data_IF_527809740843
#
_entry.id   IF_527809740843
#
_cell.length_a   1.000
_cell.length_b   1.000
_cell.length_c   1.000
_cell.angle_alpha   90.00
_cell.angle_beta   90.00
_cell.angle_gamma   90.00
#
_symmetry.space_group_name_H-M   'P 1'
#
loop_
_entity.id
_entity.type
_entity.pdbx_description
1 polymer ?
#
# COMPACT_ATOMS: atom_id res chain seq x y z
N UNK A 1 -7.17 26.03 -26.47
CA UNK A 1 -8.07 25.34 -25.81
C UNK A 1 -8.21 24.32 -26.21
N UNK A 2 -7.30 23.26 -26.22
CA UNK A 2 -7.39 21.80 -26.93
C UNK A 2 -8.95 21.04 -26.62
N UNK A 3 -9.86 21.53 -27.60
CA UNK A 3 -11.40 20.19 -27.57
C UNK A 3 -10.31 19.16 -27.84
N UNK A 4 -10.47 18.10 -26.81
CA UNK A 4 -10.45 16.76 -26.78
C UNK A 4 -11.00 16.05 -27.72
N UNK A 5 -10.19 15.29 -28.69
CA UNK A 5 -11.02 14.42 -29.79
C UNK A 5 -12.38 14.20 -29.35
N UNK A 6 -13.29 14.15 -29.97
CA UNK A 6 -14.63 13.25 -30.16
C UNK A 6 -14.64 11.78 -29.76
N UNK A 7 -13.74 11.29 -30.49
CA UNK A 7 -13.69 9.67 -30.00
C UNK A 7 -12.71 9.54 -28.52
N UNK A 8 -11.86 10.15 -28.26
CA UNK A 8 -11.29 10.54 -26.72
C UNK A 8 -12.46 10.43 -25.96
N UNK A 9 -13.43 11.30 -26.32
CA UNK A 9 -14.55 11.56 -25.10
C UNK A 9 -15.70 10.34 -24.75
N UNK A 10 -15.54 10.11 -26.26
CA UNK A 10 -16.45 8.49 -26.40
C UNK A 10 -15.88 7.17 -25.68
N UNK A 11 -14.65 7.31 -26.14
CA UNK A 11 -14.07 6.10 -25.20
C UNK A 11 -14.11 6.32 -23.21
N UNK A 12 -14.24 6.96 -23.20
CA UNK A 12 -13.67 7.85 -21.79
C UNK A 12 -15.57 8.01 -21.34
N UNK A 13 -16.65 7.92 -21.84
CA UNK A 13 -18.01 8.04 -21.77
C UNK A 13 -18.30 6.40 -21.30
N UNK A 14 -17.89 5.90 -22.02
CA UNK A 14 -18.33 3.99 -22.12
C UNK A 14 -16.93 2.99 -21.55
N UNK A 15 -16.15 3.90 -20.24
CA UNK A 15 -15.32 3.41 -19.25
C UNK A 15 -16.28 3.27 -18.29
N UNK A 16 -15.93 1.63 -17.63
CA UNK A 16 -17.02 1.00 -16.46
C UNK A 16 -16.12 1.62 -15.40
N UNK A 17 -16.47 3.16 -14.61
CA UNK A 17 -15.82 4.10 -13.72
C UNK A 17 -16.36 3.50 -12.70
N UNK A 18 -17.80 2.76 -12.51
CA UNK A 18 -18.26 1.91 -10.90
C UNK A 18 -17.13 0.83 -10.78
N UNK A 19 -16.76 -0.23 -12.01
CA UNK A 19 -15.76 -1.18 -11.76
C UNK A 19 -14.62 -1.03 -11.19
N UNK A 20 -14.29 0.48 -11.09
CA UNK A 20 -12.98 0.44 -10.49
C UNK A 20 -12.44 0.93 -9.07
N UNK A 21 -11.61 0.36 -9.06
CA UNK A 21 -10.58 -0.01 -7.21
C UNK A 21 -11.58 -0.80 -6.28
N UNK A 22 -12.27 -1.95 -6.85
CA UNK A 22 -12.83 -3.03 -6.90
C UNK A 22 -12.31 -3.30 -5.26
N UNK A 23 -10.51 -3.70 -5.30
CA UNK A 23 -10.35 -4.50 -3.83
C UNK A 23 -9.77 -2.87 -3.25
N UNK A 24 -9.74 -2.79 -1.85
CA UNK A 24 -9.28 -1.92 -0.77
C UNK A 24 -8.91 -2.64 0.45
N UNK A 25 -8.08 -2.64 1.02
CA UNK A 25 -7.53 -3.19 2.08
C UNK A 25 -8.27 -2.30 3.36
N UNK A 26 -9.02 -2.91 3.78
CA UNK A 26 -9.85 -2.83 4.91
C UNK A 26 -9.59 -3.18 6.03
N UNK A 27 -8.23 -4.15 6.08
CA UNK A 27 -8.14 -4.76 7.71
C UNK A 27 -6.66 -4.86 7.30
N UNK A 28 -5.75 -4.13 7.98
CA UNK A 28 -4.62 -4.96 8.25
C UNK A 28 -3.92 -5.14 9.55
N UNK A 29 -2.82 -6.51 9.70
CA UNK A 29 -2.28 -7.07 10.91
C UNK A 29 -1.13 -6.19 10.69
N UNK A 30 -0.73 -5.68 12.15
CA UNK A 30 0.46 -5.01 12.36
C UNK A 30 0.88 -6.02 13.33
N UNK A 31 2.25 -6.25 12.79
CA UNK A 31 3.04 -7.23 13.99
C UNK A 31 4.76 -6.51 14.36
N UNK A 32 4.16 -6.20 15.80
CA UNK A 32 5.59 -5.08 16.29
C UNK A 32 6.02 -5.53 17.53
N UNK A 33 7.03 -5.37 18.34
CA UNK A 33 7.21 -5.51 19.54
C UNK A 33 6.24 -4.17 20.81
N UNK A 34 6.18 -4.96 21.81
CA UNK A 34 5.32 -3.41 22.54
C UNK A 34 6.12 -2.33 22.50
N UNK A 35 7.69 -2.22 22.78
CA UNK A 35 8.15 -1.03 22.49
C UNK A 35 7.86 -0.19 21.10
N UNK A 36 7.96 -1.23 19.91
CA UNK A 36 7.08 -0.34 18.56
C UNK A 36 6.09 0.05 18.26
N UNK A 37 5.38 -0.71 19.16
CA UNK A 37 4.07 -0.31 19.58
C UNK A 37 4.01 0.61 20.51
N UNK A 38 4.66 0.96 21.40
CA UNK A 38 4.26 2.26 22.45
C UNK A 38 5.32 3.10 21.59
N UNK A 39 6.01 3.39 20.74
CA UNK A 39 6.83 4.09 20.06
C UNK A 39 6.10 4.78 19.03
N UNK A 40 4.98 4.10 17.96
CA UNK A 40 4.51 4.22 17.40
C UNK A 40 2.58 4.75 18.15
N UNK A 41 2.23 4.34 19.38
CA UNK A 41 1.54 5.20 20.30
C UNK A 41 2.09 6.95 21.36
N UNK A 42 3.39 6.93 21.23
CA UNK A 42 3.97 7.66 22.43
C UNK A 42 4.03 9.25 21.07
N UNK A 43 4.18 9.02 19.55
CA UNK A 43 4.40 9.93 18.93
C UNK A 43 3.24 10.13 18.27
N UNK A 44 1.93 10.10 18.99
CA UNK A 44 0.83 10.52 18.67
C UNK A 44 0.12 9.55 18.00
N UNK A 45 -0.40 8.52 17.98
CA UNK A 45 -1.61 7.51 17.24
C UNK A 45 -1.00 7.33 15.86
N UNK A 46 -0.55 6.33 15.38
CA UNK A 46 -0.43 6.44 13.88
C UNK A 46 -1.43 6.33 13.29
N UNK A 47 -2.20 5.32 14.04
CA UNK A 47 -3.72 5.69 13.35
C UNK A 47 -4.46 6.85 13.30
N UNK A 48 -4.21 7.98 14.32
CA UNK A 48 -4.42 9.30 14.30
C UNK A 48 -4.05 9.78 13.05
N UNK A 49 -2.84 9.93 12.67
CA UNK A 49 -2.11 10.40 11.49
C UNK A 49 -2.42 9.86 9.98
N UNK A 50 -2.55 8.52 10.13
CA UNK A 50 -3.64 7.67 9.33
C UNK A 50 -4.58 8.09 8.83
N UNK A 51 -5.43 8.47 10.49
CA UNK A 51 -6.76 9.06 9.48
C UNK A 51 -6.78 10.59 9.31
N UNK A 52 -5.65 11.07 9.69
CA UNK A 52 -5.78 12.70 9.21
C UNK A 52 -5.36 12.58 7.70
N UNK A 53 -4.42 11.90 7.64
CA UNK A 53 -3.74 11.84 6.02
C UNK A 53 -4.97 11.32 4.63
N UNK A 54 -5.77 10.29 5.69
CA UNK A 54 -7.21 10.06 4.63
C UNK A 54 -8.05 11.08 4.27
N UNK A 55 -8.14 12.09 5.58
CA UNK A 55 -9.24 13.26 5.61
C UNK A 55 -8.54 14.16 4.25
N UNK A 56 -7.25 14.98 4.91
CA UNK A 56 -6.41 15.62 3.71
C UNK A 56 -6.08 15.55 2.68
N UNK A 57 -6.14 14.05 1.73
CA UNK A 57 -6.01 13.67 0.92
C UNK A 57 -7.67 13.15 0.13
N UNK A 58 -8.86 13.66 1.05
CA UNK A 58 -10.04 12.79 0.67
C UNK A 58 -10.21 11.58 0.31
N UNK A 59 -9.72 10.81 0.99
CA UNK A 59 -9.72 9.01 0.67
C UNK A 59 -10.78 8.56 1.44
N UNK A 60 -11.36 7.63 1.05
CA UNK A 60 -12.02 6.92 1.38
C UNK A 60 -11.80 5.79 3.08
N UNK A 61 -12.89 5.59 3.69
CA UNK A 61 -12.55 5.34 4.92
C UNK A 61 -11.68 4.45 5.35
N UNK A 62 -10.66 4.92 6.14
CA UNK A 62 -9.23 4.71 6.46
C UNK A 62 -9.57 2.47 6.88
N UNK A 63 -8.41 2.25 6.84
CA UNK A 63 -8.47 0.56 7.29
C UNK A 63 -7.83 0.84 8.98
N UNK A 64 -8.64 -0.82 9.31
CA UNK A 64 -8.78 -0.80 10.87
C UNK A 64 -7.39 -2.04 10.80
N UNK A 65 -6.58 -1.50 12.09
CA UNK A 65 -5.47 -2.13 12.39
C UNK A 65 -5.73 -3.27 13.36
N UNK A 66 -5.08 -4.07 13.48
CA UNK A 66 -5.05 -5.02 14.49
C UNK A 66 -3.62 -5.26 14.79
N UNK A 67 -3.08 -5.77 16.11
CA UNK A 67 -2.00 -5.46 16.84
C UNK A 67 -1.64 -6.96 17.54
N UNK A 68 -0.21 -7.34 16.96
CA UNK A 68 -0.11 -8.51 17.22
C UNK A 68 1.46 -8.10 17.68
N UNK A 69 1.50 -8.84 19.23
CA UNK A 69 3.27 -8.44 19.84
C UNK A 69 4.68 -9.86 19.18
N UNK A 70 3.77 -10.78 19.01
CA UNK A 70 4.57 -11.77 18.01
C UNK A 70 4.04 -12.46 17.10
N UNK A 71 5.25 -13.32 16.25
CA UNK A 71 4.47 -14.61 15.52
C UNK A 71 2.73 -15.24 15.87
N UNK A 72 3.53 -15.55 16.82
CA UNK A 72 2.24 -16.42 17.65
C UNK A 72 0.74 -16.25 17.52
N UNK A 73 0.92 -14.62 18.24
CA UNK A 73 -0.17 -14.06 18.48
C UNK A 73 -0.57 -13.64 16.98
N UNK A 74 -0.01 -13.13 15.80
CA UNK A 74 -0.07 -13.18 14.78
C UNK A 74 -1.13 -14.43 14.05
N UNK A 75 -0.54 -15.20 14.46
CA UNK A 75 -0.95 -16.74 13.67
C UNK A 75 -2.29 -17.17 14.18
N UNK A 76 -2.37 -16.86 15.01
CA UNK A 76 -3.80 -17.27 16.13
C UNK A 76 -4.88 -16.15 15.24
N UNK A 77 -4.23 -14.65 15.60
CA UNK A 77 -5.17 -13.37 14.79
C UNK A 77 -5.73 -13.88 13.48
N UNK A 78 -4.67 -14.35 12.82
CA UNK A 78 -5.00 -14.78 11.19
C UNK A 78 -5.92 -15.93 11.29
N UNK A 79 -6.16 -17.06 12.07
CA UNK A 79 -6.86 -17.87 12.30
C UNK A 79 -8.55 -17.99 12.50
N UNK A 80 -8.40 -16.89 13.23
CA UNK A 80 -9.65 -16.60 14.35
C UNK A 80 -10.11 -15.10 13.70
N UNK A 81 -9.52 -14.51 12.68
CA UNK A 81 -10.14 -13.55 12.05
C UNK A 81 -10.55 -12.99 10.63
N UNK A 82 -11.61 -13.03 10.12
CA UNK A 82 -11.83 -13.20 8.89
C UNK A 82 -11.45 -11.62 8.42
N UNK A 83 -10.72 -11.74 6.87
CA UNK A 83 -10.69 -10.39 6.24
C UNK A 83 -9.89 -9.36 6.53
N UNK A 84 -8.78 -10.13 6.79
CA UNK A 84 -7.20 -9.12 7.06
C UNK A 84 -6.93 -9.37 5.63
N UNK A 85 -7.15 -8.18 4.82
CA UNK A 85 -5.94 -7.87 3.70
C UNK A 85 -4.59 -8.33 3.43
N UNK A 86 -4.03 -7.45 4.53
CA UNK A 86 -2.11 -7.52 4.10
C UNK A 86 -1.68 -7.52 5.60
N UNK A 87 -0.90 -7.82 5.35
CA UNK A 87 0.44 -7.86 6.97
C UNK A 87 1.38 -6.68 6.75
N UNK A 88 1.14 -6.27 7.89
CA UNK A 88 2.90 -5.04 7.94
C UNK A 88 3.35 -5.79 9.04
N UNK A 89 4.71 -5.58 9.30
CA UNK A 89 5.56 -6.77 10.13
C UNK A 89 6.58 -5.55 10.48
N UNK A 90 6.85 -5.16 11.88
CA UNK A 90 8.06 -4.50 11.86
C UNK A 90 9.05 -5.57 12.27
N UNK A 91 10.63 -5.21 11.75
CA UNK A 91 11.96 -6.31 11.27
C UNK A 91 12.01 -7.00 13.50
N UNK A 92 12.04 -5.77 14.25
CA UNK A 92 12.17 -6.14 15.61
C UNK A 92 10.96 -6.56 15.81
N UNK A 93 10.35 -7.53 16.01
CA UNK A 93 9.09 -8.53 17.09
C UNK A 93 10.15 -9.17 17.71
N UNK A 94 9.68 -9.63 18.55
CA UNK A 94 10.38 -10.17 20.25
C UNK A 94 10.66 -11.27 19.94
N UNK A 95 10.41 -12.16 18.49
CA UNK A 95 10.63 -13.72 18.80
C UNK A 95 10.76 -14.05 17.19
N UNK A 96 12.02 -13.28 16.28
CA UNK A 96 12.39 -13.51 15.33
C UNK A 96 11.95 -13.90 14.17
N UNK A 97 10.44 -14.91 14.37
CA UNK A 97 9.97 -15.93 13.75
C UNK A 97 9.04 -15.67 12.55
N UNK A 98 9.07 -14.11 12.37
CA UNK A 98 8.09 -13.58 11.43
C UNK A 98 8.64 -13.87 9.70
N UNK A 99 9.85 -14.47 9.92
CA UNK A 99 10.33 -14.68 8.36
C UNK A 99 9.49 -16.42 8.22
N UNK A 100 9.91 -16.91 9.19
CA UNK A 100 8.93 -18.22 9.03
C UNK A 100 7.58 -18.11 8.75
N UNK A 101 7.06 -17.38 9.86
CA UNK A 101 5.40 -16.60 9.70
C UNK A 101 5.06 -16.80 8.07
N UNK A 102 5.57 -15.36 7.52
CA UNK A 102 5.87 -15.66 6.01
C UNK A 102 5.63 -16.62 5.03
N UNK A 103 7.05 -17.53 5.24
CA UNK A 103 7.08 -18.48 4.40
C UNK A 103 5.81 -19.96 4.72
N UNK A 104 5.37 -20.25 5.75
CA UNK A 104 4.68 -20.65 6.13
C UNK A 104 2.85 -20.30 5.25
N UNK A 105 2.66 -18.91 6.07
CA UNK A 105 1.48 -18.27 4.76
C UNK A 105 1.55 -18.45 3.77
N UNK A 106 2.63 -18.09 2.72
CA UNK A 106 3.03 -18.40 1.38
C UNK A 106 2.83 -20.00 1.32
N UNK A 107 3.21 -20.96 2.02
CA UNK A 107 3.50 -22.48 1.45
C UNK A 107 1.77 -22.93 1.88
N UNK A 108 0.71 -22.46 2.85
CA UNK A 108 -0.41 -22.83 2.87
C UNK A 108 -1.75 -22.30 2.09
N UNK A 109 -0.79 -21.35 1.08
CA UNK A 109 -1.51 -20.85 -0.27
C UNK A 109 -2.14 -19.62 -0.42
N UNK A 110 -2.02 -18.83 1.00
CA UNK A 110 -2.39 -17.20 1.57
C UNK A 110 -2.06 -16.40 0.86
N UNK A 111 -2.51 -15.96 -0.15
CA UNK A 111 -1.89 -14.54 -0.96
C UNK A 111 -2.07 -13.48 0.05
N UNK A 112 -1.36 -13.12 1.52
CA UNK A 112 -1.73 -12.18 1.91
C UNK A 112 -0.50 -11.73 1.58
N UNK A 113 -0.53 -10.01 1.35
CA UNK A 113 0.60 -9.11 0.97
C UNK A 113 1.90 -9.54 2.51
N UNK A 114 2.61 -9.54 2.39
CA UNK A 114 3.34 -9.25 3.27
C UNK A 114 4.39 -8.42 3.46
N UNK A 115 4.73 -7.44 4.14
CA UNK A 115 5.58 -5.81 4.02
C UNK A 115 6.26 -6.03 5.37
N UNK A 116 7.67 -5.62 4.88
CA UNK A 116 8.44 -5.94 5.94
C UNK A 116 9.00 -4.17 6.48
N UNK A 117 8.91 -3.75 7.75
CA UNK A 117 9.37 -2.42 8.00
C UNK A 117 10.72 -2.39 8.50
N UNK A 118 11.55 -2.24 8.52
CA UNK A 118 13.01 -2.19 8.59
C UNK A 118 13.22 -0.29 9.49
N UNK A 119 14.32 -0.26 10.40
CA UNK A 119 15.24 0.73 10.43
C UNK A 119 16.36 0.62 9.32
N UNK A 120 16.89 0.60 8.47
CA UNK A 120 17.55 0.51 7.65
C UNK A 120 18.92 1.22 8.30
N UNK A 121 19.52 0.03 8.69
CA UNK A 121 20.77 0.30 8.69
C UNK A 121 22.01 -0.89 8.68
N UNK A 122 23.30 -0.86 8.46
CA UNK A 122 24.21 -1.63 8.05
C UNK A 122 24.03 -3.07 8.29
N UNK A 123 24.15 -3.03 9.53
CA UNK A 123 24.06 -3.99 10.64
C UNK A 123 22.91 -4.90 10.03
N UNK A 124 21.34 -4.31 9.99
CA UNK A 124 20.27 -5.10 9.46
C UNK A 124 20.32 -5.73 8.03
N UNK A 125 20.77 -4.65 7.55
CA UNK A 125 21.01 -5.08 5.53
C UNK A 125 21.97 -6.28 5.70
N UNK A 126 22.93 -6.68 6.07
CA UNK A 126 23.69 -7.61 6.49
C UNK A 126 23.20 -9.25 7.30
N UNK A 127 22.31 -8.84 7.85
CA UNK A 127 21.28 -10.14 8.47
C UNK A 127 20.32 -10.18 7.83
N UNK A 128 19.49 -9.40 6.82
CA UNK A 128 18.56 -9.88 6.01
C UNK A 128 19.00 -10.69 4.66
N UNK A 129 20.68 -9.90 4.10
CA UNK A 129 20.83 -10.95 3.18
C UNK A 129 21.27 -12.55 3.36
N UNK A 130 21.22 -12.47 4.84
CA UNK A 130 21.63 -14.09 5.50
C UNK A 130 20.53 -14.91 5.47
N UNK A 131 18.90 -14.06 5.43
CA UNK A 131 17.68 -15.12 5.67
C UNK A 131 16.85 -14.88 4.41
N UNK A 132 16.24 -15.78 4.26
CA UNK A 132 15.20 -15.99 3.33
C UNK A 132 14.19 -15.40 2.98
N UNK A 133 13.85 -14.18 2.75
CA UNK A 133 13.11 -12.76 2.51
C UNK A 133 12.10 -13.19 0.69
N UNK A 134 12.23 -14.82 0.63
CA UNK A 134 11.75 -14.78 -0.52
C UNK A 134 9.54 -15.02 -0.56
N UNK A 135 9.52 -15.06 0.81
CA UNK A 135 8.20 -14.41 0.90
C UNK A 135 7.31 -13.56 1.64
N UNK A 136 8.18 -12.26 1.42
CA UNK A 136 8.33 -11.13 1.72
C UNK A 136 8.14 -9.95 0.46
N UNK A 137 6.61 -9.77 -0.02
CA UNK A 137 6.61 -9.05 -0.95
C UNK A 137 7.10 -7.70 -1.23
N UNK A 138 7.29 -6.73 0.01
CA UNK A 138 8.21 -5.78 -0.26
C UNK A 138 8.43 -5.13 1.20
N UNK A 139 10.15 -4.53 1.54
CA UNK A 139 10.10 -4.20 1.98
C UNK A 139 10.73 -2.58 2.16
N UNK A 140 10.18 -1.71 3.49
CA UNK A 140 10.17 -0.41 3.42
C UNK A 140 11.51 0.11 4.67
N UNK A 141 12.16 0.72 4.43
CA UNK A 141 13.02 2.30 5.68
C UNK A 141 11.49 2.51 6.25
N UNK A 142 11.74 2.72 7.37
CA UNK A 142 10.60 2.92 8.69
C UNK A 142 11.17 3.85 9.37
N UNK A 143 10.69 5.46 9.15
CA UNK A 143 11.44 6.40 10.06
C UNK A 143 10.48 7.18 10.76
N UNK A 144 9.04 6.60 11.12
CA UNK A 144 7.99 7.08 11.98
C UNK A 144 6.90 7.97 10.82
N UNK A 145 6.71 7.21 9.75
CA UNK A 145 6.25 8.62 8.67
C UNK A 145 4.84 7.97 8.22
N UNK A 146 3.33 8.37 8.86
CA UNK A 146 2.25 7.75 8.66
C UNK A 146 2.16 7.72 6.93
N UNK A 147 2.79 8.56 6.51
CA UNK A 147 2.35 8.85 4.56
C UNK A 147 3.07 7.17 4.08
N UNK A 148 4.35 6.94 4.89
CA UNK A 148 4.37 5.44 4.16
C UNK A 148 3.59 4.82 4.14
N UNK A 149 2.71 4.08 5.08
CA UNK A 149 2.30 3.58 5.67
C UNK A 149 0.83 3.78 4.90
N UNK A 150 0.28 4.89 4.67
CA UNK A 150 -0.97 5.20 3.61
C UNK A 150 -0.27 4.91 2.27
N UNK A 151 1.02 5.37 1.38
CA UNK A 151 1.74 4.65 0.12
C UNK A 151 1.81 3.01 0.22
N UNK A 152 2.23 2.72 1.29
CA UNK A 152 1.87 1.04 1.12
C UNK A 152 0.68 0.52 0.66
N UNK A 153 -0.69 0.99 1.82
CA UNK A 153 -1.40 0.81 1.66
C UNK A 153 -2.13 0.87 -0.18
N UNK A 154 -1.94 2.44 -0.71
CA UNK A 154 -2.39 2.51 -1.61
C UNK A 154 -1.50 1.89 -2.89
N UNK A 155 -0.29 1.28 -2.48
CA UNK A 155 0.57 0.71 -3.42
C UNK A 155 -0.14 -1.00 -4.09
N UNK A 156 -0.39 -1.39 -2.43
CA UNK A 156 -1.44 -2.77 -2.64
C UNK A 156 -2.43 -2.57 -3.45
N UNK A 157 -3.63 -1.64 -3.23
CA UNK A 157 -4.73 -1.57 -3.76
C UNK A 157 -4.55 -1.17 -5.37
N UNK A 158 -3.40 -0.63 -5.57
CA UNK A 158 -2.98 -0.30 -7.17
C UNK A 158 -2.71 -1.82 -7.72
N UNK A 159 -2.32 -2.21 -7.18
CA UNK A 159 -1.33 -3.44 -7.81
C UNK A 159 -2.41 -4.69 -8.02
N UNK A 160 -3.52 -4.85 -6.52
CA UNK A 160 -4.68 -5.73 -6.63
C UNK A 160 -5.62 -5.05 -8.25
N UNK A 161 -5.92 -3.71 -7.97
CA UNK A 161 -6.69 -3.50 -9.28
C UNK A 161 -6.10 -3.41 -11.11
N UNK A 162 -4.71 -3.19 -10.71
CA UNK A 162 -3.98 -3.08 -11.92
C UNK A 162 -4.89 -3.57 -13.44
N UNK A 163 -4.90 -4.94 -13.27
CA UNK A 163 -5.34 -6.00 -14.45
C UNK A 163 -6.99 -5.33 -14.71
N UNK A 164 -7.88 -4.74 -13.51
CA UNK A 164 -9.12 -4.00 -14.37
C UNK A 164 -8.81 -2.77 -14.59
N UNK A 165 -8.11 -1.94 -13.74
CA UNK A 165 -8.17 -0.33 -13.85
C UNK A 165 -7.00 -0.02 -15.10
N UNK A 166 -5.99 -0.52 -15.11
CA UNK A 166 -4.91 0.06 -16.11
C UNK A 166 -5.71 -0.68 -17.45
N UNK A 167 -5.69 -2.06 -17.38
CA UNK A 167 -5.41 -3.06 -18.70
C UNK A 167 -7.47 -2.94 -19.19
N UNK A 168 -8.07 -3.01 -18.56
CA UNK A 168 -9.54 -3.30 -18.92
C UNK A 168 -10.00 -1.63 -18.85
N UNK A 169 -10.13 -1.07 -17.98
CA UNK A 169 -10.39 0.49 -17.87
C UNK A 169 -9.51 1.43 -18.60
N UNK A 170 -8.51 1.05 -18.90
CA UNK A 170 -7.43 2.50 -19.09
C UNK A 170 -6.97 3.39 -18.46
N UNK A 171 -6.78 3.42 -16.98
CA UNK A 171 -6.61 4.57 -15.92
C UNK A 171 -4.91 4.29 -16.33
N UNK A 172 -4.55 5.61 -16.25
CA UNK A 172 -2.92 5.72 -16.79
C UNK A 172 -2.65 5.36 -15.66
N UNK A 173 -0.91 4.89 -15.47
CA UNK A 173 -0.24 4.41 -14.63
C UNK A 173 1.21 5.31 -14.58
N UNK A 174 1.84 4.74 -13.51
CA UNK A 174 3.03 5.37 -13.40
C UNK A 174 4.03 4.14 -12.75
N UNK A 175 5.04 3.98 -13.36
CA UNK A 175 5.62 2.89 -12.88
C UNK A 175 6.83 3.10 -12.38
N UNK A 176 7.34 3.36 -11.14
CA UNK A 176 8.55 3.75 -10.32
C UNK A 176 9.56 2.35 -10.43
N UNK A 177 10.78 2.51 -10.77
CA UNK A 177 11.34 1.38 -11.04
C UNK A 177 12.27 1.79 -10.01
N UNK A 178 12.71 1.22 -8.59
CA UNK A 178 14.12 1.45 -7.98
C UNK A 178 14.25 0.60 -7.33
N UNK A 179 15.53 -0.05 -7.05
CA UNK A 179 15.82 -1.11 -6.33
C UNK A 179 16.49 -1.09 -4.82
N UNK A 180 16.54 0.01 -4.58
CA UNK A 180 16.95 0.53 -3.40
C UNK A 180 16.14 0.79 -2.56
N UNK A 181 16.00 -0.10 -1.05
CA UNK A 181 14.73 0.01 -0.10
C UNK A 181 14.67 1.53 0.30
N UNK A 182 15.97 2.16 0.66
CA UNK A 182 15.89 3.69 1.11
C UNK A 182 15.35 4.64 0.30
N UNK A 183 15.55 4.18 -1.38
CA UNK A 183 14.78 5.65 -2.44
C UNK A 183 13.11 5.35 -2.79
N UNK A 184 13.02 3.94 -2.65
CA UNK A 184 11.59 3.57 -3.18
C UNK A 184 10.60 4.50 -1.72
N UNK A 185 11.18 4.08 -0.67
CA UNK A 185 10.31 4.10 0.89
C UNK A 185 10.79 5.77 1.15
N UNK A 186 11.18 6.45 0.52
CA UNK A 186 11.28 7.90 0.55
C UNK A 186 10.48 8.56 -1.08
N UNK A 187 10.53 8.05 -2.06
CA UNK A 187 9.53 8.01 -3.45
C UNK A 187 8.35 8.03 -3.39
N UNK A 188 8.02 6.78 -3.11
CA UNK A 188 6.91 6.47 -2.99
C UNK A 188 5.67 7.09 -1.98
N UNK A 189 6.01 7.75 -1.34
CA UNK A 189 4.83 8.25 -0.57
C UNK A 189 5.17 10.23 -0.60
N UNK A 190 6.09 10.38 -1.73
CA UNK A 190 6.05 11.71 -2.33
C UNK A 190 5.18 11.94 -3.55
N UNK A 191 4.86 11.00 -4.42
CA UNK A 191 4.42 10.24 -5.72
C UNK A 191 2.90 10.33 -5.17
N UNK A 192 2.63 9.11 -4.08
CA UNK A 192 0.85 9.12 -3.90
C UNK A 192 0.04 10.49 -3.48
N UNK A 193 1.50 11.61 -2.43
CA UNK A 193 0.88 12.30 -1.93
C UNK A 193 0.70 13.66 -3.50
N UNK A 194 1.08 13.97 -4.51
CA UNK A 194 1.18 14.18 -5.40
C UNK A 194 0.36 14.02 -6.13
N UNK A 195 0.26 12.79 -6.10
CA UNK A 195 -1.33 12.15 -6.97
C UNK A 195 -2.41 12.47 -6.35
N UNK A 196 -2.61 11.93 -5.50
CA UNK A 196 -3.82 12.13 -4.97
C UNK A 196 -4.15 13.65 -4.74
N UNK A 197 -3.27 14.69 -4.29
CA UNK A 197 -3.41 16.08 -4.12
C UNK A 197 -4.36 16.82 -5.17
N UNK A 198 -3.68 16.09 -6.34
CA UNK A 198 -4.00 16.60 -7.88
C UNK A 198 -5.35 16.25 -8.14
N UNK A 199 -5.29 15.02 -7.47
CA UNK A 199 -6.61 14.28 -8.29
C UNK A 199 -8.11 14.89 -7.09
N UNK A 200 -7.55 15.29 -6.24
CA UNK A 200 -8.56 16.17 -5.10
C UNK A 200 -9.01 17.33 -5.43
N UNK A 201 -7.69 18.11 -6.02
CA UNK A 201 -7.76 19.28 -6.46
C UNK A 201 -8.83 19.82 -8.00
N UNK A 202 -8.86 18.38 -8.65
CA UNK A 202 -9.93 18.59 -9.89
C UNK A 202 -11.25 18.55 -9.24
N UNK A 203 -11.40 17.98 -7.95
CA UNK A 203 -12.80 17.57 -7.50
C UNK A 203 -13.30 18.79 -7.18
N UNK A 204 -12.57 19.91 -6.44
CA UNK A 204 -13.14 21.09 -6.46
C UNK A 204 -13.89 21.90 -7.50
N UNK A 205 -13.63 21.50 -8.38
CA UNK A 205 -14.45 22.35 -10.05
C UNK A 205 -15.08 21.26 -10.65
N UNK A 206 -15.50 19.83 -10.08
CA UNK A 206 -16.68 19.28 -11.08
C UNK A 206 -17.74 19.26 -9.46
N UNK A 207 -18.88 19.79 -10.42
CA UNK A 207 -20.19 20.36 -9.68
C UNK A 207 -21.00 18.73 -8.99
N UNK A 208 -20.86 17.39 -10.12
CA UNK A 208 -21.69 15.99 -9.23
C UNK A 208 -20.82 15.08 -8.50
N UNK A 209 -21.83 15.05 -7.53
CA UNK A 209 -20.92 13.79 -6.53
C UNK A 209 -20.84 12.44 -7.33
N UNK A 210 -21.40 11.89 -8.17
CA UNK A 210 -21.32 11.05 -9.03
C UNK A 210 -20.02 11.00 -9.63
N UNK A 211 -19.53 12.38 -10.48
CA UNK A 211 -18.22 12.40 -11.52
C UNK A 211 -17.10 12.57 -10.34
N UNK A 212 -17.52 13.13 -9.25
CA UNK A 212 -15.87 13.00 -8.44
C UNK A 212 -16.06 11.65 -7.75
N UNK A 213 -16.79 10.75 -7.73
CA UNK A 213 -16.15 9.41 -7.24
C UNK A 213 -15.59 9.10 -8.74
N UNK A 214 -15.67 8.89 -9.40
CA UNK A 214 -15.48 8.63 -10.69
C UNK A 214 -13.85 9.27 -11.01
N UNK A 215 -13.47 10.13 -10.77
CA UNK A 215 -12.66 11.16 -10.63
C UNK A 215 -11.46 10.71 -9.91
N UNK A 216 -11.79 10.48 -8.31
CA UNK A 216 -10.95 10.01 -6.84
C UNK A 216 -10.41 8.22 -7.28
N UNK A 217 -11.64 7.49 -8.18
CA UNK A 217 -10.83 6.27 -8.44
C UNK A 217 -10.37 5.80 -10.00
N UNK A 218 -10.24 6.94 -10.69
CA UNK A 218 -9.56 7.33 -12.04
C UNK A 218 -8.28 7.95 -12.21
N UNK A 219 -7.81 8.26 -10.79
CA UNK A 219 -6.78 8.42 -10.28
C UNK A 219 -5.21 7.61 -11.26
N UNK A 220 -4.40 8.34 -11.33
CA UNK A 220 -3.04 7.24 -12.12
C UNK A 220 -2.76 6.36 -10.45
N UNK A 221 -2.51 4.80 -11.33
CA UNK A 221 -2.10 3.93 -10.13
C UNK A 221 -0.90 3.66 -10.23
N UNK A 222 -0.04 3.72 -9.23
CA UNK A 222 1.10 3.86 -9.04
C UNK A 222 1.25 2.58 -8.96
N UNK A 223 2.78 1.75 -9.84
CA UNK A 223 3.34 0.81 -9.47
C UNK A 223 4.94 0.81 -9.42
N UNK A 224 5.12 -0.16 -8.40
CA UNK A 224 6.51 -0.32 -7.74
C UNK A 224 7.27 -2.18 -8.36
N UNK A 225 8.52 -1.45 -9.16
CA UNK A 225 9.30 -2.56 -9.66
C UNK A 225 10.48 -2.54 -8.95
N UNK A 226 10.90 -3.40 -7.75
CA UNK A 226 12.30 -3.52 -8.00
C UNK A 226 13.17 -3.77 -8.18
N UNK A 227 13.06 -4.70 -9.55
CA UNK A 227 14.21 -5.18 -10.24
C UNK A 227 13.84 -5.08 -11.70
N UNK A 228 14.56 -5.11 -12.93
CA UNK A 228 13.92 -5.08 -14.21
C UNK A 228 13.33 -6.42 -14.37
N UNK A 229 13.52 -7.41 -13.79
CA UNK A 229 12.02 -8.20 -14.46
C UNK A 229 10.86 -8.20 -13.68
N UNK A 230 10.46 -7.74 -13.00
CA UNK A 230 9.17 -7.07 -12.47
C UNK A 230 8.77 -5.99 -12.91
N UNK A 231 9.93 -5.18 -13.97
CA UNK A 231 9.24 -3.60 -14.50
C UNK A 231 9.33 -4.43 -16.04
N UNK A 232 9.30 -5.52 -16.09
CA UNK A 232 9.05 -5.59 -17.58
C UNK A 232 7.65 -6.57 -17.41
N UNK A 233 7.21 -7.37 -16.28
CA UNK A 233 5.57 -8.18 -16.49
C UNK A 233 4.83 -7.25 -15.71
N UNK A 234 4.98 -5.77 -15.16
CA UNK A 234 3.91 -5.12 -15.23
C UNK A 234 3.45 -4.50 -16.39
#
# INVERSE_FOLDING_TARGET
MNTLEPKLLKELINADYDSLMGFRVRRILMICSNYDAFILEEDGQIETRIYKEYIDLNLSTPPTFLWAQTSAEAREMLQTTVGIDMIICMYNTGDNDVFTLASDLKKEGRSLPFVLLTHFSKEVYRRLASLDTSAIDYMFSWHGNADLIVAIIKLFEDLKNADNDILKVGVQSILLVEDSVRYYSTYLPELYRMVLKQSSEFLKETLNEQQKKHMKRSRPKILLATNLDDARTM
#
